data_IF_884067688613
#
_entry.id   IF_884067688613
#
_cell.length_a   1.000
_cell.length_b   1.000
_cell.length_c   1.000
_cell.angle_alpha   90.00
_cell.angle_beta   90.00
_cell.angle_gamma   90.00
#
_symmetry.space_group_name_H-M   'P 1'
#
loop_
_entity.id
_entity.type
_entity.pdbx_description
1 polymer ?
#
# COMPACT_ATOMS: atom_id res chain seq x y z
N UNK A 1 2.33 1.93 18.52
CA UNK A 1 3.48 2.32 17.20
C UNK A 1 2.93 1.97 15.90
N UNK A 2 2.88 2.63 15.11
CA UNK A 2 2.79 1.87 13.68
C UNK A 2 3.51 1.91 12.53
N UNK A 3 4.41 0.98 12.02
CA UNK A 3 5.24 0.18 11.13
C UNK A 3 4.06 -0.20 10.21
N UNK A 4 5.21 0.20 8.96
CA UNK A 4 5.12 -0.32 7.75
C UNK A 4 6.23 -1.09 6.92
N UNK A 5 6.26 -2.70 6.67
CA UNK A 5 7.20 -3.33 6.98
C UNK A 5 7.27 -3.93 5.08
N UNK A 6 7.92 -3.59 4.24
CA UNK A 6 8.44 -4.06 3.06
C UNK A 6 8.42 -5.82 3.26
N UNK A 7 8.62 -6.17 1.55
CA UNK A 7 8.47 -7.51 1.49
C UNK A 7 9.39 -8.35 2.21
N UNK A 8 10.63 -7.68 2.20
CA UNK A 8 11.33 -8.18 2.87
C UNK A 8 11.48 -8.52 4.72
N UNK A 9 10.42 -8.05 5.24
CA UNK A 9 9.78 -7.93 6.21
C UNK A 9 10.63 -6.78 7.11
N UNK A 10 11.26 -6.07 6.16
CA UNK A 10 11.98 -5.24 7.11
C UNK A 10 11.65 -3.79 7.36
N UNK A 11 11.30 -3.21 8.34
CA UNK A 11 10.58 -1.41 8.51
C UNK A 11 11.20 -1.14 7.52
N UNK A 12 10.01 -0.62 6.79
CA UNK A 12 10.33 0.75 5.74
C UNK A 12 10.34 2.11 6.88
N UNK A 13 10.96 3.02 7.21
CA UNK A 13 11.55 4.58 7.98
C UNK A 13 10.66 5.35 7.54
N UNK A 14 10.39 5.88 6.28
CA UNK A 14 9.74 6.72 5.78
C UNK A 14 8.13 6.74 4.95
N UNK A 15 7.72 4.94 5.45
CA UNK A 15 6.37 5.02 5.22
C UNK A 15 5.88 4.97 7.00
N UNK A 16 6.71 4.43 8.05
CA UNK A 16 6.34 4.63 9.17
C UNK A 16 6.83 5.91 9.81
N UNK A 17 7.22 6.82 9.47
CA UNK A 17 7.51 8.22 9.96
C UNK A 17 6.29 8.95 9.39
N UNK A 18 5.54 8.66 8.13
CA UNK A 18 4.74 8.90 7.33
C UNK A 18 3.29 8.94 8.45
N UNK A 19 2.94 7.66 8.55
CA UNK A 19 1.86 7.01 9.34
C UNK A 19 2.03 7.70 11.08
N UNK A 20 2.97 7.95 11.17
CA UNK A 20 3.38 8.66 13.25
C UNK A 20 3.23 10.10 12.66
N UNK A 21 3.32 11.00 11.40
CA UNK A 21 2.94 11.99 10.95
C UNK A 21 1.13 12.17 10.97
N UNK A 22 0.62 11.03 10.55
CA UNK A 22 -0.72 10.95 10.46
C UNK A 22 -1.61 10.95 11.87
N UNK A 23 -0.62 10.16 12.86
CA UNK A 23 -0.82 10.09 14.35
C UNK A 23 -0.90 11.32 15.07
N UNK A 24 0.27 12.02 15.06
CA UNK A 24 0.51 13.23 15.33
C UNK A 24 -0.30 14.67 15.24
N UNK A 25 -0.98 14.09 14.06
CA UNK A 25 -1.77 15.39 13.17
C UNK A 25 -3.47 15.06 13.93
N UNK A 26 -3.36 14.18 14.56
CA UNK A 26 -4.65 13.66 15.25
C UNK A 26 -5.92 12.86 14.36
N UNK A 27 -5.37 12.42 13.36
CA UNK A 27 -6.25 11.24 12.43
C UNK A 27 -6.63 10.24 12.60
N UNK A 28 -8.06 10.02 12.83
CA UNK A 28 -8.67 8.74 13.11
C UNK A 28 -7.89 7.35 12.82
N UNK A 29 -7.97 6.59 13.79
CA UNK A 29 -7.34 5.09 13.70
C UNK A 29 -7.74 4.34 12.29
N UNK A 30 -9.10 4.65 12.26
CA UNK A 30 -9.24 4.35 10.96
C UNK A 30 -8.75 5.03 9.17
N UNK A 31 -8.85 6.00 9.57
CA UNK A 31 -7.59 6.69 8.74
C UNK A 31 -6.02 6.25 8.80
N UNK A 32 -5.44 6.04 9.80
CA UNK A 32 -4.41 5.55 9.81
C UNK A 32 -4.19 4.11 9.12
N UNK A 33 -5.06 3.24 9.52
CA UNK A 33 -5.22 1.79 9.43
C UNK A 33 -5.68 1.85 7.66
N UNK A 34 -6.32 2.62 7.21
CA UNK A 34 -6.26 2.71 5.75
C UNK A 34 -5.65 3.04 4.99
N UNK A 35 -4.20 3.96 5.38
CA UNK A 35 -3.37 5.07 4.78
C UNK A 35 -2.13 3.68 4.79
N UNK A 36 -1.85 2.69 6.09
CA UNK A 36 -1.13 1.90 6.19
C UNK A 36 -1.38 0.46 4.94
N UNK A 37 -2.41 0.37 4.86
CA UNK A 37 -2.46 -0.61 3.89
C UNK A 37 -2.27 -0.41 2.15
N UNK A 38 -2.50 0.76 1.97
CA UNK A 38 -2.42 1.65 0.98
C UNK A 38 -0.94 1.36 0.52
N UNK A 39 0.08 2.12 1.72
CA UNK A 39 1.24 2.27 1.41
C UNK A 39 1.86 1.33 1.37
N UNK A 40 1.70 0.12 2.34
CA UNK A 40 2.08 -0.87 1.96
C UNK A 40 1.82 -1.46 0.48
N UNK A 41 0.89 -1.53 0.32
CA UNK A 41 0.61 -2.25 -1.03
C UNK A 41 1.07 -1.49 -2.44
N UNK A 42 1.46 -0.15 -2.56
CA UNK A 42 2.27 0.75 -2.77
C UNK A 42 3.62 0.42 -3.19
N UNK A 43 4.32 0.26 -2.12
CA UNK A 43 5.34 -0.31 -2.14
C UNK A 43 6.25 -1.85 -2.19
N UNK A 44 4.82 -2.90 -1.88
CA UNK A 44 5.31 -3.92 -2.20
C UNK A 44 5.48 -3.91 -3.78
N UNK A 45 4.37 -3.39 -4.43
CA UNK A 45 4.11 -3.50 -5.88
C UNK A 45 5.36 -3.05 -6.59
N UNK A 46 6.20 -1.83 -5.88
CA UNK A 46 7.37 -0.76 -6.23
C UNK A 46 8.38 -2.04 -6.20
N UNK A 47 8.57 -2.74 -5.33
CA UNK A 47 9.56 -3.55 -4.74
C UNK A 47 9.14 -5.00 -5.69
N UNK A 48 8.12 -5.63 -5.97
CA UNK A 48 7.53 -6.87 -7.13
C UNK A 48 8.20 -6.48 -8.45
N UNK A 49 7.90 -5.54 -8.86
CA UNK A 49 8.28 -4.49 -10.17
C UNK A 49 9.52 -4.09 -10.19
N UNK A 50 10.57 -4.21 -9.31
CA UNK A 50 12.16 -3.62 -9.12
C UNK A 50 11.90 -2.28 -9.30
N UNK A 51 11.07 -1.58 -9.04
CA UNK A 51 11.08 -0.13 -9.41
C UNK A 51 11.49 0.40 -7.64
N UNK A 52 12.59 1.72 -7.77
CA UNK A 52 12.47 2.06 -6.61
C UNK A 52 11.31 3.61 -6.65
N UNK A 53 10.54 3.06 -5.22
CA UNK A 53 9.37 3.57 -4.61
C UNK A 53 9.57 5.22 -4.84
N UNK A 54 10.78 6.27 -4.70
CA UNK A 54 11.18 7.07 -4.33
C UNK A 54 11.76 8.06 -5.53
N UNK A 55 11.79 7.33 -6.81
CA UNK A 55 12.06 8.04 -7.92
C UNK A 55 10.88 7.23 -8.97
N UNK A 56 9.70 7.32 -8.66
CA UNK A 56 9.10 6.44 -9.83
C UNK A 56 8.59 7.45 -10.74
N UNK A 57 8.39 6.86 -12.21
CA UNK A 57 7.58 8.37 -13.20
C UNK A 57 5.87 7.79 -13.00
N UNK A 58 6.09 9.09 -13.54
CA UNK A 58 4.65 9.35 -14.17
C UNK A 58 4.19 7.83 -15.21
N UNK A 59 4.85 6.89 -16.12
CA UNK A 59 3.68 5.67 -16.54
C UNK A 59 4.55 4.77 -15.86
N UNK A 60 5.39 4.65 -14.79
CA UNK A 60 5.00 3.67 -13.25
C UNK A 60 3.87 4.09 -12.80
N UNK A 61 3.41 5.47 -12.11
CA UNK A 61 2.23 5.16 -11.27
C UNK A 61 0.77 5.23 -12.26
N UNK A 62 0.90 5.26 -13.87
CA UNK A 62 0.15 4.83 -14.31
C UNK A 62 -0.48 3.62 -14.16
N UNK A 63 0.44 2.37 -14.11
CA UNK A 63 0.87 1.10 -13.89
C UNK A 63 0.21 0.70 -12.80
N UNK A 64 0.58 1.72 -11.68
CA UNK A 64 0.26 0.88 -10.27
C UNK A 64 -1.42 1.68 -10.33
N UNK A 65 -2.12 2.33 -10.62
CA UNK A 65 -3.10 2.86 -10.52
C UNK A 65 -4.02 1.57 -11.52
N UNK A 66 -3.44 1.34 -12.71
CA UNK A 66 -4.10 -0.12 -13.57
C UNK A 66 -4.06 -1.08 -12.81
N UNK A 67 -2.83 -1.51 -12.04
CA UNK A 67 -2.75 -2.48 -11.04
C UNK A 67 -3.71 -2.57 -9.93
N UNK A 68 -4.59 -1.24 -9.25
CA UNK A 68 -5.05 -1.04 -8.20
C UNK A 68 -6.53 -1.84 -8.88
N UNK A 69 -6.49 -0.71 -9.27
CA UNK A 69 -8.19 -1.44 -10.28
C UNK A 69 -8.37 -3.00 -11.12
N UNK A 70 -7.15 -3.75 -11.70
CA UNK A 70 -7.46 -4.92 -11.31
C UNK A 70 -7.52 -5.86 -10.94
N UNK A 71 -6.88 -5.47 -9.51
CA UNK A 71 -6.59 -6.38 -7.98
C UNK A 71 -8.22 -6.16 -7.72
N UNK A 72 -8.89 -5.05 -7.83
CA UNK A 72 -10.21 -4.87 -7.20
C UNK A 72 -11.06 -5.56 -7.93
N UNK A 73 -10.82 -5.51 -9.41
CA UNK A 73 -11.72 -6.24 -9.96
C UNK A 73 -11.80 -7.89 -9.57
N UNK A 74 -10.49 -8.09 -9.52
CA UNK A 74 -10.26 -9.92 -8.97
C UNK A 74 -11.12 -9.84 -8.22
N UNK A 75 -10.89 -9.01 -6.91
CA UNK A 75 -12.02 -9.62 -5.59
C UNK A 75 -13.51 -9.41 -5.36
N UNK A 76 -13.83 -8.72 -6.83
CA UNK A 76 -15.26 -8.99 -6.81
C UNK A 76 -16.00 -9.97 -7.43
N UNK A 77 -15.30 -12.06 -7.82
CA UNK A 77 -15.63 -12.71 -8.04
C UNK A 77 -15.04 -13.69 -7.70
N UNK A 78 -15.50 -13.97 -6.14
CA UNK A 78 -15.55 -15.59 -5.18
C UNK A 78 -16.38 -15.45 -4.30
N UNK A 79 -17.31 -15.96 -4.35
CA UNK A 79 -18.15 -16.26 -3.51
C UNK A 79 -18.88 -17.32 -4.27
N UNK A 80 -18.43 -18.44 -4.27
CA UNK A 80 -18.34 -19.88 -4.42
C UNK A 80 -19.29 -20.19 -3.21
N UNK A 81 -20.29 -20.35 -3.06
CA UNK A 81 -21.52 -20.69 -2.66
C UNK A 81 -21.32 -22.51 -2.42
N UNK A 82 -21.42 -22.76 -1.61
CA UNK A 82 -20.70 -24.59 -1.16
C UNK A 82 -22.33 -25.11 -1.34
N UNK A 83 -23.29 -25.77 -2.33
CA UNK A 83 -23.88 -26.95 -1.87
C UNK A 83 -23.92 -28.07 -2.26
#
# INVERSE_FOLDING_TARGET
MWVVLDTGLVMHREASDFLRALHGAGRSIHTIRAYAGRVASFLGWCADQGVEWSSISLPGLARFKHFIEATRAGMGGCVRAQR
#
